data_IF_951937654165
#
_entry.id   IF_951937654165
#
_cell.length_a   1.000
_cell.length_b   1.000
_cell.length_c   1.000
_cell.angle_alpha   90.00
_cell.angle_beta   90.00
_cell.angle_gamma   90.00
#
_symmetry.space_group_name_H-M   'P 1'
#
loop_
_entity.id
_entity.type
_entity.pdbx_description
1 polymer ?
#
# COMPACT_ATOMS: atom_id res chain seq x y z
N UNK A 1 15.07 15.90 -18.33
CA UNK A 1 14.06 15.56 -17.13
C UNK A 1 14.08 13.80 -17.76
N UNK A 2 14.94 12.87 -16.66
CA UNK A 2 14.11 11.27 -17.07
C UNK A 2 13.63 11.67 -15.65
N UNK A 3 12.56 11.96 -15.06
CA UNK A 3 11.66 11.15 -14.02
C UNK A 3 11.50 10.03 -14.19
N UNK A 4 12.00 9.01 -14.55
CA UNK A 4 11.22 7.54 -14.75
C UNK A 4 10.69 7.07 -13.46
N UNK A 5 9.21 7.53 -13.67
CA UNK A 5 8.28 7.27 -12.82
C UNK A 5 7.95 5.80 -13.02
N UNK A 6 8.22 4.81 -13.97
CA UNK A 6 8.22 3.88 -14.78
C UNK A 6 9.06 2.76 -13.41
N UNK A 7 10.08 3.14 -13.09
CA UNK A 7 10.88 2.25 -12.26
C UNK A 7 10.00 2.11 -10.77
N UNK A 8 9.22 3.16 -10.42
CA UNK A 8 8.51 3.04 -9.24
C UNK A 8 7.35 2.05 -9.14
N UNK A 9 6.34 2.43 -10.59
CA UNK A 9 5.26 2.18 -10.48
C UNK A 9 5.69 0.05 -11.06
N UNK A 10 6.65 -0.28 -11.72
CA UNK A 10 6.96 -1.77 -12.42
C UNK A 10 7.40 -2.49 -10.64
N UNK A 11 8.29 -2.06 -10.04
CA UNK A 11 8.62 -2.37 -8.87
C UNK A 11 7.56 -2.99 -8.49
N UNK A 12 6.66 -1.80 -8.07
CA UNK A 12 5.14 -1.76 -7.22
C UNK A 12 4.34 -2.48 -7.84
N UNK A 13 4.16 -2.75 -9.02
CA UNK A 13 3.59 -3.80 -9.54
C UNK A 13 3.99 -5.47 -9.37
N UNK A 14 5.49 -5.54 -9.43
CA UNK A 14 5.93 -6.77 -8.97
C UNK A 14 6.07 -7.64 -7.47
N UNK A 15 5.75 -6.29 -6.47
CA UNK A 15 5.88 -6.57 -5.09
C UNK A 15 4.13 -6.53 -4.77
N UNK A 16 3.28 -5.99 -5.65
CA UNK A 16 2.02 -6.63 -5.14
C UNK A 16 1.59 -7.94 -5.69
N UNK A 17 2.25 -8.12 -6.82
CA UNK A 17 2.10 -9.72 -7.33
C UNK A 17 2.81 -10.60 -6.48
N UNK A 18 3.64 -10.48 -6.55
CA UNK A 18 4.25 -11.43 -5.34
C UNK A 18 3.89 -11.49 -3.82
N UNK A 19 3.08 -10.28 -3.21
CA UNK A 19 2.76 -10.63 -2.11
C UNK A 19 1.11 -10.93 -1.93
N UNK A 20 0.44 -10.84 -3.13
CA UNK A 20 -0.89 -11.71 -3.60
C UNK A 20 -0.52 -12.71 -3.69
N UNK A 21 0.42 -13.02 -4.31
CA UNK A 21 0.55 -14.85 -4.37
C UNK A 21 0.97 -14.89 -2.92
N UNK A 22 1.97 -14.61 -1.87
CA UNK A 22 2.48 -15.37 -0.81
C UNK A 22 1.12 -15.12 0.31
N UNK A 23 0.72 -14.17 0.29
CA UNK A 23 -0.66 -13.86 0.97
C UNK A 23 -2.22 -14.43 0.85
N UNK A 24 -2.41 -14.92 -0.52
CA UNK A 24 -3.34 -15.53 -1.24
C UNK A 24 -4.74 -14.24 -0.97
N UNK A 25 -4.32 -13.54 -1.55
CA UNK A 25 -5.59 -12.07 -1.56
C UNK A 25 -5.79 -11.80 -0.40
N UNK A 26 -5.09 -11.57 1.11
CA UNK A 26 -5.65 -11.53 2.21
C UNK A 26 -6.50 -9.65 2.04
N UNK A 27 -5.98 -9.17 1.50
CA UNK A 27 -6.66 -7.51 1.62
C UNK A 27 -8.49 -7.74 0.23
N UNK A 28 -8.17 -8.61 -0.37
CA UNK A 28 -9.36 -8.85 -1.01
C UNK A 28 -11.22 -9.20 0.47
N UNK A 29 -9.97 -10.28 0.64
CA UNK A 29 -11.33 -11.62 1.33
C UNK A 29 -11.09 -10.20 2.76
N UNK A 30 -10.14 -9.29 3.23
CA UNK A 30 -10.59 -8.69 4.49
C UNK A 30 -11.34 -7.59 3.99
N UNK A 31 -11.66 -7.22 2.77
CA UNK A 31 -12.86 -6.31 2.04
C UNK A 31 -13.82 -6.81 2.42
N UNK A 32 -14.16 -7.80 1.64
CA UNK A 32 -14.88 -8.66 1.43
C UNK A 32 -15.85 -9.25 3.17
N UNK A 33 -14.76 -9.46 3.71
CA UNK A 33 -15.43 -10.14 5.32
C UNK A 33 -15.77 -8.84 6.27
N UNK A 34 -15.38 -7.57 5.94
CA UNK A 34 -15.21 -6.50 7.06
C UNK A 34 -15.71 -4.77 6.39
N UNK A 35 -15.96 -4.88 4.97
CA UNK A 35 -16.62 -3.84 4.36
C UNK A 35 -15.27 -2.64 3.44
N UNK A 36 -16.10 -2.15 2.90
CA UNK A 36 -15.12 -1.03 2.19
C UNK A 36 -14.32 -0.15 3.03
N UNK A 37 -14.68 -0.22 4.08
CA UNK A 37 -14.07 0.92 5.04
C UNK A 37 -12.65 -0.08 5.69
N UNK A 38 -12.41 -0.85 5.30
CA UNK A 38 -10.88 -1.76 5.84
C UNK A 38 -9.97 -0.40 4.41
N UNK A 39 -10.52 -0.17 3.37
CA UNK A 39 -9.56 0.65 2.46
C UNK A 39 -9.41 1.74 3.54
N UNK A 40 -10.07 2.72 3.98
CA UNK A 40 -10.06 3.62 4.73
C UNK A 40 -8.64 3.78 5.68
N UNK A 41 -9.28 2.07 6.37
CA UNK A 41 -8.22 1.84 7.64
C UNK A 41 -7.04 1.96 7.52
N UNK A 42 -6.51 0.89 6.12
CA UNK A 42 -5.37 0.92 5.82
C UNK A 42 -4.45 1.49 5.08
N UNK A 43 -5.44 2.17 4.53
CA UNK A 43 -4.45 3.96 4.45
C UNK A 43 -4.24 4.57 5.08
N UNK A 44 -5.64 4.81 6.15
CA UNK A 44 -4.64 5.85 7.44
C UNK A 44 -3.72 5.12 8.38
N UNK A 45 -3.56 4.42 8.42
CA UNK A 45 -2.27 3.32 9.11
C UNK A 45 -1.06 4.05 8.75
N UNK A 46 -1.31 3.86 7.16
CA UNK A 46 0.01 4.14 6.34
C UNK A 46 0.10 5.99 6.45
N UNK A 47 -0.72 6.62 6.62
CA UNK A 47 -0.86 8.32 6.96
C UNK A 47 -0.49 8.56 7.73
N UNK A 48 -0.96 7.80 9.41
CA UNK A 48 -0.30 8.09 10.17
C UNK A 48 1.12 7.37 11.01
N UNK A 49 1.41 6.62 9.51
CA UNK A 49 3.22 6.28 10.57
C UNK A 49 3.85 7.70 9.58
N UNK A 50 3.70 7.60 8.24
CA UNK A 50 4.07 8.97 7.20
C UNK A 50 4.31 10.52 8.41
N UNK A 51 3.61 10.46 9.05
CA UNK A 51 3.21 11.48 9.90
C UNK A 51 4.01 11.45 11.24
N UNK A 52 4.40 10.25 11.38
CA UNK A 52 4.68 9.80 12.67
C UNK A 52 6.33 10.24 12.23
N UNK A 53 6.81 9.15 11.01
CA UNK A 53 8.37 9.41 10.70
C UNK A 53 9.16 10.89 10.34
N UNK A 54 7.88 11.98 9.52
CA UNK A 54 8.03 12.88 9.12
C UNK A 54 8.72 13.77 10.24
N UNK A 55 7.80 13.70 11.65
CA UNK A 55 7.49 14.66 13.28
C UNK A 55 8.95 14.00 14.12
N UNK A 56 9.45 12.58 14.00
CA UNK A 56 9.83 12.46 15.09
C UNK A 56 11.16 12.29 14.28
N UNK A 57 12.07 12.52 12.83
CA UNK A 57 12.98 12.08 12.52
C UNK A 57 13.52 10.67 12.69
N UNK A 58 13.11 9.90 12.74
CA UNK A 58 13.24 8.46 13.31
C UNK A 58 13.49 7.64 12.08
N UNK A 59 14.42 7.78 11.65
CA UNK A 59 15.05 7.04 10.07
C UNK A 59 16.08 6.13 11.14
N UNK A 60 15.23 5.46 12.17
CA UNK A 60 15.90 4.03 12.64
C UNK A 60 16.04 2.90 11.61
N UNK A 61 17.82 2.48 11.92
CA UNK A 61 17.79 1.90 10.57
C UNK A 61 17.26 0.27 10.35
N UNK A 62 16.46 0.24 11.44
CA UNK A 62 15.36 -1.20 12.09
C UNK A 62 14.27 -0.86 11.65
N UNK A 63 13.41 0.16 11.38
CA UNK A 63 12.13 0.12 11.46
C UNK A 63 11.22 0.61 9.58
N UNK A 64 10.58 -0.04 9.42
CA UNK A 64 9.89 0.50 7.69
C UNK A 64 10.00 1.75 7.22
N UNK A 65 10.76 2.17 6.45
CA UNK A 65 11.54 3.62 6.20
C UNK A 65 10.22 4.69 5.44
N UNK A 66 10.44 5.94 5.03
CA UNK A 66 9.28 6.62 4.28
C UNK A 66 8.93 6.40 3.36
N UNK A 67 10.33 5.56 2.88
CA UNK A 67 9.94 5.35 1.01
C UNK A 67 9.07 4.00 0.97
N UNK A 68 9.43 3.06 2.06
CA UNK A 68 8.59 1.98 2.30
C UNK A 68 7.05 2.38 2.62
N UNK A 69 7.34 3.18 3.20
CA UNK A 69 5.49 3.43 3.57
C UNK A 69 4.64 4.34 2.79
N UNK A 70 5.54 4.97 1.92
CA UNK A 70 4.93 5.70 0.57
C UNK A 70 4.64 5.07 -0.33
N UNK A 71 5.50 3.66 -0.58
CA UNK A 71 5.57 3.11 -1.67
C UNK A 71 3.63 1.58 -1.19
N UNK A 72 4.03 1.51 -0.02
CA UNK A 72 2.77 0.72 0.98
C UNK A 72 1.46 1.77 0.49
N UNK A 73 1.36 3.04 0.51
CA UNK A 73 0.34 3.46 0.97
C UNK A 73 -0.53 3.94 -0.48
N UNK A 74 0.70 4.13 -1.58
CA UNK A 74 0.32 3.73 -3.16
C UNK A 74 -0.19 2.11 -3.40
N UNK A 75 0.41 1.07 -2.78
CA UNK A 75 0.32 -0.58 -2.79
C UNK A 75 -1.16 -0.50 -2.61
N UNK A 76 -1.72 0.08 -1.17
CA UNK A 76 -3.07 -0.03 -0.90
C UNK A 76 -4.11 0.49 -1.50
N UNK A 77 -3.65 1.71 -1.95
CA UNK A 77 -4.47 2.68 -2.84
C UNK A 77 -5.09 1.86 -4.67
N UNK A 78 -4.12 0.91 -4.89
CA UNK A 78 -4.10 0.32 -5.91
C UNK A 78 -4.86 -0.66 -5.70
N UNK A 79 -4.36 -1.87 -4.48
CA UNK A 79 -5.48 -2.54 -4.02
C UNK A 79 -7.04 -2.49 -4.03
N UNK A 80 -7.43 -0.96 -3.48
CA UNK A 80 -8.48 -0.94 -3.21
C UNK A 80 -8.64 -0.45 -4.52
N UNK A 81 -8.51 0.27 -5.49
CA UNK A 81 -9.08 0.51 -7.14
C UNK A 81 -9.04 -0.76 -7.89
N UNK A 82 -8.19 -1.87 -7.43
CA UNK A 82 -8.36 -3.53 -7.84
C UNK A 82 -9.73 -4.12 -7.60
N UNK A 83 -9.97 -4.00 -6.14
CA UNK A 83 -11.06 -4.42 -5.43
C UNK A 83 -12.26 -3.89 -6.32
N UNK A 84 -12.58 -2.53 -5.82
CA UNK A 84 -13.59 -1.75 -6.43
C UNK A 84 -14.05 -2.10 -8.14
N UNK A 85 -12.73 -1.98 -9.22
CA UNK A 85 -12.87 -2.66 -10.22
C UNK A 85 -13.36 -3.97 -10.23
N UNK A 86 -12.97 -5.18 -10.12
CA UNK A 86 -13.26 -6.22 -10.00
C UNK A 86 -14.63 -6.69 -9.03
N UNK A 87 -15.13 -5.57 -8.47
CA UNK A 87 -16.26 -6.34 -7.41
C UNK A 87 -17.42 -4.94 -8.18
N UNK A 88 -17.72 -3.69 -9.14
CA UNK A 88 -18.15 -2.99 -9.49
C UNK A 88 -19.30 -3.89 -10.46
N UNK A 89 -19.81 -4.03 -9.96
CA UNK A 89 -21.20 -4.97 -10.70
C UNK A 89 -21.98 -3.71 -11.90
#
# INVERSE_FOLDING_TARGET
>A
MNSNFRKYTDNLAVTLENKNKAYGDSFTKSVDKYGLSVIGVRLSDKYNRIEHLITHHELKENDESLEDTLLDMAGYSILGLKYLKEHEE
#
